data_IF_890989046072
#
_entry.id   IF_890989046072
#
_cell.length_a   1.000
_cell.length_b   1.000
_cell.length_c   1.000
_cell.angle_alpha   90.00
_cell.angle_beta   90.00
_cell.angle_gamma   90.00
#
_symmetry.space_group_name_H-M   'P 1'
#
loop_
_entity.id
_entity.type
_entity.pdbx_description
1 polymer ?
#
# COMPACT_ATOMS: atom_id res chain seq x y z
N UNK A 1 -15.81 -63.32 0.78
CA UNK A 1 -14.79 -64.28 0.01
C UNK A 1 -13.56 -63.25 -0.31
N UNK A 2 -12.52 -63.82 0.12
CA UNK A 2 -11.39 -64.30 0.30
C UNK A 2 -10.30 -63.01 -0.18
N UNK A 3 -9.80 -62.75 0.93
CA UNK A 3 -8.24 -62.22 0.75
C UNK A 3 -7.41 -63.47 1.06
N UNK A 4 -5.75 -63.36 0.63
CA UNK A 4 -5.33 -62.09 0.49
C UNK A 4 -3.70 -62.66 0.07
N UNK A 5 -2.82 -61.70 0.20
CA UNK A 5 -1.41 -62.16 0.70
C UNK A 5 -0.12 -61.19 0.47
N UNK A 6 0.02 -60.40 1.48
CA UNK A 6 1.31 -60.13 1.84
C UNK A 6 2.68 -60.55 0.56
N UNK A 7 4.02 -59.46 0.56
CA UNK A 7 5.47 -60.05 1.39
C UNK A 7 5.83 -58.62 0.64
N UNK A 8 6.40 -58.64 2.09
CA UNK A 8 7.72 -57.86 1.96
C UNK A 8 9.55 -58.50 2.12
N UNK A 9 10.22 -57.39 1.48
CA UNK A 9 11.80 -58.12 1.97
C UNK A 9 12.33 -57.05 2.23
N UNK A 10 12.79 -56.95 3.54
CA UNK A 10 14.03 -56.93 3.85
C UNK A 10 15.11 -55.64 3.61
N UNK A 11 15.83 -54.77 4.66
CA UNK A 11 16.96 -54.14 4.53
C UNK A 11 18.47 -54.81 4.69
N UNK A 12 19.34 -54.17 3.43
CA UNK A 12 20.62 -54.80 4.09
C UNK A 12 21.49 -53.42 4.02
N UNK A 13 22.18 -53.11 5.32
CA UNK A 13 23.03 -52.28 6.03
C UNK A 13 24.34 -52.26 5.48
N UNK A 14 24.78 -51.66 4.54
CA UNK A 14 26.23 -51.57 4.48
C UNK A 14 27.34 -50.46 5.35
N UNK A 15 28.06 -50.55 5.50
CA UNK A 15 29.00 -49.66 6.96
C UNK A 15 29.97 -49.11 6.26
N UNK A 16 29.87 -47.87 7.08
CA UNK A 16 30.83 -46.65 6.54
C UNK A 16 32.32 -46.57 7.16
N UNK A 17 33.06 -46.56 5.85
CA UNK A 17 34.51 -46.42 6.25
C UNK A 17 35.05 -44.88 6.32
N UNK A 18 35.47 -44.21 7.32
CA UNK A 18 35.90 -43.05 7.49
C UNK A 18 37.62 -42.83 6.79
N UNK A 19 37.54 -41.71 6.23
CA UNK A 19 38.79 -41.35 5.48
C UNK A 19 39.16 -40.04 6.34
N UNK A 20 40.13 -39.84 7.18
CA UNK A 20 40.08 -38.44 7.64
C UNK A 20 41.47 -37.75 6.42
N UNK A 21 40.74 -36.25 6.08
CA UNK A 21 41.63 -36.05 4.88
C UNK A 21 42.07 -34.21 5.63
N UNK A 22 43.79 -33.70 6.38
CA UNK A 22 43.77 -32.96 7.13
C UNK A 22 43.61 -31.70 6.04
N UNK A 23 43.37 -30.26 6.64
CA UNK A 23 43.16 -28.99 6.17
C UNK A 23 44.65 -28.72 5.89
N UNK A 24 44.72 -27.45 5.24
CA UNK A 24 45.62 -27.11 4.43
C UNK A 24 45.10 -25.46 4.95
N UNK A 25 46.47 -24.80 5.89
CA UNK A 25 45.71 -23.13 6.52
C UNK A 25 45.61 -22.34 4.64
N UNK A 26 44.33 -21.81 4.14
CA UNK A 26 43.96 -20.64 3.40
C UNK A 26 44.32 -19.26 3.89
N UNK A 27 45.47 -18.83 3.49
CA UNK A 27 46.28 -17.22 3.42
C UNK A 27 45.05 -16.41 3.28
N UNK A 28 44.85 -15.30 4.04
CA UNK A 28 44.09 -14.32 3.75
C UNK A 28 43.80 -13.69 2.60
N UNK A 29 43.40 -13.82 1.72
CA UNK A 29 43.21 -12.38 0.88
C UNK A 29 42.13 -11.63 0.66
N UNK A 30 42.17 -10.50 1.08
CA UNK A 30 41.41 -8.92 1.13
C UNK A 30 40.22 -9.48 0.08
N UNK A 31 39.05 -9.58 0.07
CA UNK A 31 38.08 -9.40 -1.01
C UNK A 31 37.99 -7.74 -1.30
N UNK A 32 38.31 -7.10 -1.97
CA UNK A 32 38.38 -6.03 -2.55
C UNK A 32 36.70 -6.33 -2.97
N UNK A 33 36.20 -5.65 -2.46
CA UNK A 33 34.70 -5.47 -2.45
C UNK A 33 34.77 -4.84 -3.96
N UNK A 34 33.81 -5.61 -5.29
CA UNK A 34 33.20 -5.02 -6.31
C UNK A 34 32.24 -4.44 -5.69
N UNK A 35 32.13 -2.75 -5.77
CA UNK A 35 30.89 -2.12 -5.62
C UNK A 35 29.97 -2.73 -6.62
N UNK A 36 28.94 -3.38 -5.91
CA UNK A 36 27.84 -3.07 -7.28
C UNK A 36 27.36 -1.88 -7.32
N UNK A 37 27.21 -1.68 -8.96
CA UNK A 37 26.60 -0.44 -9.02
C UNK A 37 25.35 -0.77 -8.84
N UNK A 38 24.65 0.38 -8.25
CA UNK A 38 22.96 0.39 -7.98
C UNK A 38 22.58 0.39 -9.81
N UNK A 39 21.38 -0.30 -10.08
CA UNK A 39 21.03 -0.04 -11.31
C UNK A 39 20.17 1.62 -11.74
N UNK A 40 20.35 2.08 -10.55
CA UNK A 40 19.93 3.60 -10.83
C UNK A 40 20.64 4.24 -9.97
N UNK A 41 20.94 5.28 -10.59
CA UNK A 41 22.14 6.60 -9.92
C UNK A 41 22.14 7.36 -9.36
N UNK A 42 22.31 8.81 -9.32
CA UNK A 42 21.67 9.82 -8.84
C UNK A 42 21.83 10.47 -10.13
N UNK A 43 23.17 10.51 -10.74
CA UNK A 43 22.93 11.11 -12.12
C UNK A 43 21.57 10.80 -12.81
N UNK A 44 21.25 9.98 -13.03
CA UNK A 44 20.19 9.24 -13.76
C UNK A 44 19.04 9.95 -13.12
N UNK A 45 18.38 9.82 -11.86
CA UNK A 45 17.41 11.03 -10.97
C UNK A 45 18.12 12.41 -12.16
N UNK A 46 18.85 13.06 -12.06
CA UNK A 46 19.38 14.15 -12.24
C UNK A 46 18.74 14.44 -13.69
N UNK A 47 19.33 13.36 -14.43
CA UNK A 47 18.44 13.16 -16.20
C UNK A 47 17.07 12.99 -16.23
N UNK A 48 16.52 12.45 -15.08
CA UNK A 48 15.11 12.02 -15.56
C UNK A 48 14.63 13.67 -14.82
N UNK A 49 14.70 13.82 -14.24
CA UNK A 49 14.06 15.87 -13.05
C UNK A 49 14.37 16.63 -14.46
N UNK A 50 15.13 16.80 -15.50
CA UNK A 50 15.69 17.47 -16.95
C UNK A 50 14.61 17.17 -18.17
N UNK A 51 14.18 15.46 -18.16
CA UNK A 51 13.19 15.50 -19.39
C UNK A 51 11.60 15.65 -18.39
N UNK A 52 11.24 15.50 -17.11
CA UNK A 52 10.05 15.56 -16.34
C UNK A 52 10.13 17.17 -16.53
N UNK A 53 11.11 17.95 -16.53
CA UNK A 53 10.74 19.04 -16.07
C UNK A 53 9.33 20.06 -16.65
N UNK A 54 9.00 19.74 -18.04
CA UNK A 54 7.77 20.63 -18.50
C UNK A 54 6.50 20.10 -18.22
N UNK A 55 6.72 19.00 -17.51
CA UNK A 55 5.27 17.79 -17.28
C UNK A 55 5.32 17.38 -16.25
N UNK A 56 6.07 17.33 -14.92
CA UNK A 56 5.99 17.08 -13.50
C UNK A 56 5.98 18.44 -12.97
N UNK A 57 5.26 19.01 -12.01
CA UNK A 57 4.83 19.80 -11.50
C UNK A 57 6.19 20.11 -10.53
N UNK A 58 6.62 21.11 -9.46
CA UNK A 58 7.48 21.09 -8.62
C UNK A 58 6.62 21.33 -7.77
N UNK A 59 6.10 20.36 -6.70
CA UNK A 59 4.71 20.40 -5.96
C UNK A 59 5.73 21.06 -4.51
N UNK A 60 4.40 21.77 -4.02
CA UNK A 60 4.48 21.99 -2.45
C UNK A 60 5.12 21.34 -1.74
N UNK A 61 5.96 21.60 -0.77
CA UNK A 61 6.55 21.21 0.47
C UNK A 61 6.04 21.98 1.78
N UNK A 62 5.45 21.42 2.64
CA UNK A 62 3.79 22.42 3.36
C UNK A 62 4.38 21.91 5.15
N UNK A 63 4.59 22.53 5.69
CA UNK A 63 4.65 22.91 7.07
C UNK A 63 3.20 22.24 8.00
N UNK A 64 3.39 20.71 8.76
CA UNK A 64 2.13 20.43 8.95
C UNK A 64 2.48 20.61 10.66
N UNK A 65 2.19 21.90 11.73
CA UNK A 65 2.16 21.96 12.83
C UNK A 65 1.31 20.78 13.50
N UNK A 66 0.71 20.38 12.89
CA UNK A 66 -0.39 19.23 14.14
C UNK A 66 0.47 18.32 13.99
N UNK A 67 1.19 17.65 12.61
CA UNK A 67 2.17 16.67 13.14
C UNK A 67 3.62 16.64 14.11
N UNK A 68 3.93 17.65 13.65
CA UNK A 68 5.34 18.03 14.28
C UNK A 68 4.96 18.50 15.81
N UNK A 69 4.12 18.74 16.52
CA UNK A 69 3.56 18.65 17.87
C UNK A 69 3.04 17.24 17.87
N UNK A 70 2.66 16.58 17.44
CA UNK A 70 1.96 15.26 18.02
C UNK A 70 3.30 14.50 17.77
N UNK A 71 5.02 14.82 17.19
CA UNK A 71 5.88 13.88 17.30
C UNK A 71 7.07 14.43 18.04
N UNK A 72 6.76 15.83 18.56
CA UNK A 72 7.95 16.74 18.81
C UNK A 72 8.94 16.79 17.86
N UNK A 73 9.13 16.91 16.66
CA UNK A 73 9.44 17.03 15.18
C UNK A 73 9.34 18.44 14.71
N UNK A 74 10.37 18.47 13.31
CA UNK A 74 9.49 19.30 12.35
C UNK A 74 9.11 18.44 10.89
N UNK A 75 7.81 18.25 10.81
CA UNK A 75 7.51 17.54 9.92
C UNK A 75 6.39 18.89 8.81
N UNK A 76 7.51 18.03 7.79
CA UNK A 76 6.85 18.81 6.28
C UNK A 76 6.24 17.33 5.75
N UNK A 77 5.38 17.96 4.54
CA UNK A 77 4.53 17.14 3.84
C UNK A 77 4.87 17.83 1.89
N UNK A 78 5.53 16.52 1.51
CA UNK A 78 5.58 16.94 -0.11
C UNK A 78 4.34 16.30 -0.18
N UNK A 79 3.59 17.63 -1.20
CA UNK A 79 2.26 17.34 -1.88
C UNK A 79 2.59 16.87 -3.40
N UNK A 80 2.82 15.63 -3.59
CA UNK A 80 2.25 14.64 -4.87
C UNK A 80 1.02 14.36 -4.88
N UNK A 81 -0.08 14.82 -4.31
CA UNK A 81 -1.02 14.64 -4.84
C UNK A 81 -1.46 16.21 -5.86
N UNK A 82 -0.93 16.70 -5.60
CA UNK A 82 -1.16 17.97 -6.65
C UNK A 82 -0.65 18.15 -7.97
N UNK A 83 0.20 16.68 -8.26
CA UNK A 83 0.39 16.80 -9.47
C UNK A 83 -0.97 16.98 -10.91
N UNK A 84 -0.50 16.91 -11.62
CA UNK A 84 -1.62 17.17 -12.64
C UNK A 84 -2.63 15.73 -13.19
N UNK A 85 -1.95 14.58 -13.16
CA UNK A 85 -2.85 13.47 -12.94
C UNK A 85 -3.07 13.17 -11.14
N UNK A 86 -2.62 13.93 -10.02
CA UNK A 86 -2.77 13.82 -8.89
C UNK A 86 -2.28 12.83 -8.15
N UNK A 87 -1.33 12.35 -8.72
CA UNK A 87 0.27 11.32 -7.84
C UNK A 87 1.36 11.47 -9.19
N UNK A 88 2.16 10.95 -7.73
CA UNK A 88 3.62 10.97 -8.02
C UNK A 88 3.92 10.46 -9.79
N UNK A 89 3.26 9.41 -9.78
CA UNK A 89 3.10 8.26 -10.70
C UNK A 89 3.18 8.96 -12.31
N UNK A 90 2.59 10.54 -12.70
CA UNK A 90 3.53 10.62 -13.60
C UNK A 90 4.90 11.17 -14.46
N UNK A 91 5.75 10.82 -12.77
CA UNK A 91 7.30 11.55 -13.08
C UNK A 91 7.95 9.91 -13.60
N UNK A 92 7.67 9.30 -13.56
CA UNK A 92 8.36 7.63 -14.04
C UNK A 92 7.95 7.59 -15.34
N UNK A 93 6.48 7.36 -15.58
CA UNK A 93 5.44 6.42 -16.72
C UNK A 93 6.19 8.33 -17.70
N UNK A 94 5.86 9.29 -17.89
CA UNK A 94 6.46 9.90 -18.67
C UNK A 94 8.59 9.98 -18.67
N UNK A 95 8.73 9.99 -17.99
CA UNK A 95 10.94 9.83 -18.13
C UNK A 95 10.73 8.60 -18.57
N UNK A 96 9.88 7.23 -18.77
CA UNK A 96 10.05 5.62 -19.41
C UNK A 96 9.65 6.42 -20.85
N UNK A 97 8.75 6.71 -21.19
CA UNK A 97 8.16 7.19 -22.52
C UNK A 97 8.83 8.12 -22.99
N UNK A 98 9.51 9.12 -22.52
CA UNK A 98 10.08 10.16 -23.35
C UNK A 98 11.64 9.94 -23.91
N UNK A 99 11.96 8.61 -23.72
CA UNK A 99 12.98 8.21 -24.03
C UNK A 99 13.26 7.13 -25.16
N UNK A 100 11.76 6.34 -25.50
CA UNK A 100 11.70 5.96 -26.52
C UNK A 100 11.79 6.21 -27.97
N UNK A 101 12.45 5.19 -28.69
CA UNK A 101 13.12 5.72 -29.59
C UNK A 101 12.12 5.31 -30.93
N UNK A 102 12.27 6.20 -32.12
CA UNK A 102 11.22 6.40 -33.34
C UNK A 102 10.37 5.27 -33.46
N UNK A 103 11.40 4.19 -34.02
CA UNK A 103 10.26 2.50 -33.36
C UNK A 103 9.36 2.07 -32.69
N UNK A 104 9.87 2.43 -31.05
CA UNK A 104 9.15 1.84 -30.21
C UNK A 104 8.01 2.92 -29.91
N UNK A 105 8.12 4.46 -30.19
CA UNK A 105 6.79 4.99 -30.13
C UNK A 105 6.13 4.87 -31.48
N UNK A 106 6.25 4.57 -32.63
CA UNK A 106 5.72 4.07 -33.66
C UNK A 106 4.56 2.79 -32.93
N UNK A 107 5.11 1.81 -32.77
CA UNK A 107 4.95 0.36 -31.94
C UNK A 107 3.87 0.63 -31.01
N UNK A 108 3.60 2.20 -29.91
CA UNK A 108 3.47 2.36 -28.93
C UNK A 108 3.25 1.87 -28.10
N UNK A 109 3.20 1.99 -27.06
CA UNK A 109 2.91 1.39 -25.53
C UNK A 109 1.42 0.99 -24.75
N UNK A 110 2.15 -0.43 -23.74
CA UNK A 110 1.16 -0.98 -22.83
C UNK A 110 1.39 -0.90 -21.93
N UNK A 111 0.04 -0.85 -21.05
CA UNK A 111 0.78 -0.91 -19.88
C UNK A 111 -0.60 -2.16 -18.82
N UNK A 112 -0.64 -2.75 -17.49
CA UNK A 112 -2.02 -2.83 -16.78
C UNK A 112 -2.19 -2.18 -15.56
N UNK A 113 -2.97 -1.28 -15.14
CA UNK A 113 -3.22 -0.59 -14.19
C UNK A 113 -4.60 0.44 -14.07
N UNK A 114 -5.31 0.37 -13.36
CA UNK A 114 -6.63 0.83 -12.94
C UNK A 114 -6.48 2.20 -12.18
N UNK A 115 -5.59 2.18 -11.41
CA UNK A 115 -5.22 3.75 -10.52
C UNK A 115 -4.14 4.50 -11.51
N UNK A 116 -3.33 5.30 -10.62
CA UNK A 116 -2.27 6.09 -10.44
C UNK A 116 -1.44 5.68 -11.92
N UNK A 117 -0.81 4.84 -11.98
CA UNK A 117 0.01 4.72 -12.93
C UNK A 117 -0.65 4.30 -14.51
N UNK A 118 -1.75 4.18 -14.73
CA UNK A 118 -2.74 4.27 -15.46
C UNK A 118 -2.48 5.70 -16.60
N UNK A 119 -3.46 6.76 -15.12
CA UNK A 119 -3.05 7.99 -15.41
C UNK A 119 -2.60 8.61 -15.76
N UNK A 120 -0.96 8.13 -15.22
CA UNK A 120 0.47 8.71 -15.57
C UNK A 120 0.54 8.58 -17.07
N UNK A 121 0.42 6.95 -17.61
CA UNK A 121 1.11 6.54 -18.96
C UNK A 121 -0.39 7.09 -19.91
N UNK A 122 -1.50 7.32 -19.08
CA UNK A 122 -2.47 8.23 -20.36
C UNK A 122 -2.11 9.50 -20.65
N UNK A 123 -1.67 10.30 -19.62
CA UNK A 123 -1.49 11.79 -19.47
C UNK A 123 0.03 11.49 -20.38
N UNK A 124 0.81 10.96 -20.51
CA UNK A 124 2.25 10.39 -20.97
C UNK A 124 2.25 10.54 -22.74
N UNK A 125 1.24 9.43 -23.28
CA UNK A 125 0.32 8.78 -23.93
C UNK A 125 0.58 10.64 -25.26
N UNK A 126 -0.25 11.34 -24.10
CA UNK A 126 -1.25 12.68 -24.98
C UNK A 126 -0.19 13.41 -25.67
N UNK A 127 0.70 13.87 -23.99
CA UNK A 127 1.91 14.92 -24.21
C UNK A 127 3.10 14.39 -25.15
N UNK A 128 3.12 13.15 -25.63
CA UNK A 128 4.44 12.49 -26.34
C UNK A 128 3.52 12.22 -27.68
N UNK A 129 2.41 12.20 -28.23
CA UNK A 129 1.65 12.02 -29.40
C UNK A 129 2.30 10.72 -29.35
N UNK A 130 2.01 9.30 -28.39
CA UNK A 130 2.05 8.06 -28.65
C UNK A 130 0.90 7.06 -28.28
N UNK A 131 0.77 6.30 -28.97
CA UNK A 131 -0.33 5.91 -29.09
C UNK A 131 -0.36 4.89 -27.69
N UNK A 132 -1.38 4.28 -26.69
CA UNK A 132 -1.06 3.14 -25.40
C UNK A 132 -2.11 2.54 -25.72
N UNK A 133 -1.73 1.16 -25.32
CA UNK A 133 -3.08 0.44 -24.38
C UNK A 133 -3.02 0.13 -23.31
N UNK A 134 -4.08 0.42 -22.46
CA UNK A 134 -4.09 0.19 -21.00
C UNK A 134 -5.19 -0.86 -20.49
N UNK A 135 -4.86 -1.93 -20.09
CA UNK A 135 -5.39 -2.98 -19.86
C UNK A 135 -5.64 -3.04 -18.37
N UNK A 136 -7.33 -3.08 -17.97
CA UNK A 136 -7.96 -2.89 -17.17
C UNK A 136 -8.99 -4.03 -16.65
N UNK A 137 -8.81 -4.52 -15.12
CA UNK A 137 -10.32 -5.80 -14.71
C UNK A 137 -11.27 -5.15 -15.28
N UNK A 138 -12.20 -6.08 -15.41
CA UNK A 138 -13.71 -5.88 -16.05
C UNK A 138 -14.48 -5.12 -14.79
N UNK A 139 -13.72 -5.17 -13.43
CA UNK A 139 -14.23 -4.96 -12.67
C UNK A 139 -13.98 -3.41 -12.00
N UNK A 140 -13.11 -2.67 -12.99
CA UNK A 140 -12.99 -1.89 -12.64
C UNK A 140 -14.03 -0.48 -12.82
N UNK A 141 -14.21 0.05 -11.59
CA UNK A 141 -15.26 1.10 -11.69
C UNK A 141 -15.21 2.13 -12.58
N UNK A 142 -16.12 2.98 -13.21
CA UNK A 142 -16.52 3.84 -14.27
C UNK A 142 -16.16 5.25 -14.06
N UNK A 143 -15.71 5.37 -12.80
CA UNK A 143 -14.91 6.57 -12.49
C UNK A 143 -13.31 6.39 -12.65
N UNK A 144 -12.94 5.47 -12.49
CA UNK A 144 -11.03 5.31 -12.57
C UNK A 144 -10.99 5.62 -14.17
N UNK A 145 -11.78 4.51 -14.93
CA UNK A 145 -11.68 4.61 -16.14
C UNK A 145 -11.90 6.10 -17.13
N UNK A 146 -12.45 6.77 -16.63
CA UNK A 146 -13.38 7.87 -17.21
C UNK A 146 -12.05 8.87 -16.86
N UNK A 147 -11.40 8.59 -15.65
CA UNK A 147 -10.61 10.22 -15.32
C UNK A 147 -9.02 9.22 -16.15
N UNK A 148 -9.14 7.74 -17.16
CA UNK A 148 -7.99 7.92 -17.85
C UNK A 148 -8.10 8.35 -18.99
N UNK A 149 -9.04 8.33 -19.41
CA UNK A 149 -9.62 8.71 -20.41
C UNK A 149 -9.12 10.38 -20.58
N UNK A 150 -9.60 10.79 -19.62
CA UNK A 150 -9.60 12.46 -19.76
C UNK A 150 -8.46 12.51 -19.40
N UNK A 151 -7.11 11.75 -19.25
CA UNK A 151 -5.59 12.12 -19.42
C UNK A 151 -5.15 11.85 -20.43
N UNK A 152 -5.71 10.66 -21.40
CA UNK A 152 -4.98 10.47 -22.95
C UNK A 152 -5.64 10.89 -23.77
N UNK A 153 -7.06 11.13 -24.11
CA UNK A 153 -8.12 11.68 -25.00
C UNK A 153 -7.84 10.25 -26.10
N UNK A 154 -7.89 10.82 -27.24
CA UNK A 154 -7.95 9.77 -28.37
C UNK A 154 -6.75 9.13 -28.68
N UNK A 155 -5.41 9.00 -27.63
CA UNK A 155 -4.21 8.81 -27.67
C UNK A 155 -3.99 7.65 -26.76
N UNK A 156 -5.28 6.97 -26.26
CA UNK A 156 -5.66 5.73 -25.18
C UNK A 156 -6.48 4.74 -25.60
N UNK A 157 -5.86 3.78 -25.44
CA UNK A 157 -7.54 2.58 -25.57
C UNK A 157 -7.41 2.07 -24.40
N UNK A 158 -8.81 2.07 -23.82
CA UNK A 158 -8.45 1.31 -22.70
C UNK A 158 -9.44 -0.19 -23.09
N UNK A 159 -8.45 -1.75 -22.42
CA UNK A 159 -8.75 -3.01 -22.83
C UNK A 159 -9.09 -3.36 -21.37
N UNK A 160 -10.64 -3.84 -21.47
CA UNK A 160 -11.19 -4.63 -20.19
C UNK A 160 -10.97 -6.34 -20.48
N UNK A 161 -10.19 -6.82 -19.51
CA UNK A 161 -9.74 -8.46 -19.46
C UNK A 161 -9.92 -8.52 -18.46
N UNK A 162 -10.17 -9.53 -18.22
CA UNK A 162 -10.44 -10.88 -17.13
C UNK A 162 -10.79 -9.91 -15.82
N UNK A 163 -10.55 -10.61 -14.51
CA UNK A 163 -11.63 -10.09 -13.81
C UNK A 163 -10.43 -9.81 -12.51
N UNK A 164 -9.49 -10.01 -12.62
CA UNK A 164 -8.46 -9.76 -11.70
C UNK A 164 -6.93 -8.63 -12.13
N UNK A 165 -6.54 -7.99 -11.53
CA UNK A 165 -5.38 -7.45 -12.27
C UNK A 165 -4.16 -8.20 -12.92
N UNK A 166 -4.04 -9.24 -11.83
CA UNK A 166 -2.81 -10.65 -13.10
C UNK A 166 -3.56 -10.62 -14.06
N UNK A 167 -4.78 -11.66 -14.76
CA UNK A 167 -5.39 -11.49 -15.68
C UNK A 167 -5.12 -10.07 -16.72
N UNK A 168 -5.52 -9.12 -16.35
CA UNK A 168 -4.99 -7.91 -16.92
C UNK A 168 -3.62 -7.80 -17.23
N UNK A 169 -2.96 -7.72 -16.28
CA UNK A 169 -1.37 -7.93 -16.38
C UNK A 169 -0.50 -8.89 -17.78
N UNK A 170 -1.22 -9.88 -17.58
CA UNK A 170 -0.91 -11.07 -18.36
C UNK A 170 -1.31 -10.82 -19.79
N UNK A 171 -2.24 -10.08 -19.80
CA UNK A 171 -2.44 -10.13 -21.41
C UNK A 171 -2.22 -8.28 -21.85
N UNK A 172 -1.84 -8.02 -21.02
CA UNK A 172 -0.75 -6.44 -21.72
C UNK A 172 0.81 -7.24 -22.13
N UNK A 173 0.99 -7.84 -21.31
CA UNK A 173 2.36 -8.13 -21.37
C UNK A 173 2.24 -9.34 -23.02
N UNK A 174 1.69 -9.76 -22.84
CA UNK A 174 1.23 -11.08 -24.11
C UNK A 174 1.02 -10.06 -25.61
N UNK A 175 0.28 -9.00 -25.26
CA UNK A 175 -0.05 -7.92 -26.17
C UNK A 175 1.03 -7.20 -26.61
N UNK A 176 2.11 -6.89 -25.62
CA UNK A 176 3.42 -6.03 -26.20
C UNK A 176 4.02 -7.06 -26.88
N UNK A 177 4.00 -8.59 -26.31
CA UNK A 177 5.21 -9.37 -27.19
C UNK A 177 4.69 -9.93 -28.62
N UNK A 178 3.27 -9.49 -28.62
CA UNK A 178 2.64 -9.74 -30.70
C UNK A 178 2.65 -8.37 -31.06
N UNK A 179 2.78 -7.45 -30.63
CA UNK A 179 2.45 -6.33 -31.35
C UNK A 179 3.93 -5.14 -31.31
N UNK A 180 4.97 -5.52 -30.45
CA UNK A 180 5.99 -4.98 -30.19
C UNK A 180 5.88 -3.85 -29.48
N UNK A 181 4.99 -3.37 -29.01
CA UNK A 181 4.89 -2.13 -28.37
C UNK A 181 5.56 -2.83 -26.65
N UNK A 182 5.93 -1.43 -26.07
CA UNK A 182 6.88 -1.38 -25.17
C UNK A 182 5.89 -1.30 -24.06
N UNK A 183 6.03 -2.31 -23.16
CA UNK A 183 5.60 -2.65 -21.48
C UNK A 183 6.10 -1.22 -20.95
N UNK A 184 5.37 -0.50 -20.05
CA UNK A 184 5.78 0.51 -19.34
C UNK A 184 5.03 -0.15 -18.07
N UNK A 185 6.20 -0.53 -16.97
CA UNK A 185 6.46 -1.35 -15.86
C UNK A 185 6.08 -0.15 -14.80
N UNK A 186 5.19 -0.32 -13.83
CA UNK A 186 4.82 0.82 -12.74
C UNK A 186 5.57 0.89 -11.72
N UNK A 187 6.40 0.28 -11.41
CA UNK A 187 7.66 0.08 -10.67
C UNK A 187 8.82 -0.66 -10.66
N UNK A 188 8.71 -1.50 -11.52
CA UNK A 188 10.11 -2.32 -11.71
C UNK A 188 10.72 -1.87 -13.27
N UNK A 189 11.57 -0.76 -13.33
CA UNK A 189 12.31 -0.92 -14.18
C UNK A 189 13.01 0.44 -13.99
N UNK A 190 14.45 0.57 -14.16
CA UNK A 190 15.12 1.29 -14.06
C UNK A 190 14.74 3.22 -14.29
N UNK A 191 14.36 3.43 -15.17
CA UNK A 191 13.64 4.47 -15.85
C UNK A 191 12.37 4.88 -15.49
N UNK A 192 11.41 4.23 -14.61
CA UNK A 192 11.07 4.07 -13.57
C UNK A 192 11.04 4.78 -12.07
N UNK A 193 11.76 4.03 -11.72
CA UNK A 193 12.63 4.11 -11.00
C UNK A 193 13.53 6.06 -10.52
N UNK A 194 14.30 5.93 -11.30
CA UNK A 194 14.63 6.97 -11.69
C UNK A 194 13.70 8.52 -11.96
N UNK A 195 12.88 7.73 -12.81
CA UNK A 195 11.76 9.20 -12.43
C UNK A 195 10.93 9.65 -11.30
N UNK A 196 10.75 8.63 -10.51
CA UNK A 196 10.17 8.91 -9.04
C UNK A 196 11.09 9.12 -8.25
N UNK A 197 12.14 8.92 -8.95
CA UNK A 197 13.45 9.77 -7.53
C UNK A 197 13.21 10.93 -7.98
N UNK A 198 13.37 11.70 -8.98
CA UNK A 198 13.01 12.82 -8.87
C UNK A 198 12.13 14.02 -7.44
N UNK A 199 11.32 13.32 -7.01
CA UNK A 199 10.64 13.72 -5.64
C UNK A 199 12.11 14.37 -4.62
N UNK A 200 12.88 13.57 -4.42
CA UNK A 200 13.72 13.74 -3.21
C UNK A 200 14.36 15.11 -3.77
N UNK A 201 15.00 14.92 -5.06
CA UNK A 201 15.94 16.21 -5.51
C UNK A 201 14.97 16.98 -4.85
N UNK A 202 13.79 17.42 -5.57
CA UNK A 202 13.18 18.79 -5.43
C UNK A 202 13.10 19.24 -3.84
N UNK A 203 12.58 18.10 -3.07
CA UNK A 203 12.89 18.29 -1.70
C UNK A 203 13.59 18.75 -0.94
N UNK A 204 15.33 18.02 -1.56
CA UNK A 204 16.42 18.51 -1.05
C UNK A 204 16.85 20.33 -1.10
N UNK A 205 16.06 20.54 -2.63
CA UNK A 205 16.01 22.15 -3.19
C UNK A 205 15.13 23.01 -2.07
N UNK A 206 14.22 22.77 -1.94
CA UNK A 206 12.96 23.55 -1.67
C UNK A 206 13.13 23.66 0.41
N UNK A 207 14.02 22.62 0.70
CA UNK A 207 14.57 22.67 2.13
C UNK A 207 15.69 23.38 1.87
N UNK A 208 16.46 23.79 1.14
CA UNK A 208 17.88 24.11 1.07
C UNK A 208 18.76 23.25 2.14
N UNK A 209 18.59 22.42 2.56
CA UNK A 209 19.23 21.06 2.96
C UNK A 209 19.20 20.08 3.06
N UNK A 210 19.49 18.44 2.89
CA UNK A 210 18.87 17.44 3.22
C UNK A 210 17.65 17.00 4.70
N UNK A 211 16.67 16.69 4.46
CA UNK A 211 15.65 16.24 5.91
C UNK A 211 16.89 14.85 6.69
N UNK A 212 16.52 15.03 7.74
CA UNK A 212 17.09 14.25 8.89
C UNK A 212 16.84 12.68 8.66
N UNK A 213 15.28 12.75 8.31
CA UNK A 213 13.96 11.76 8.03
C UNK A 213 13.50 12.07 6.76
N UNK A 214 13.03 10.59 5.93
CA UNK A 214 12.27 10.75 5.07
C UNK A 214 11.63 10.06 5.29
N UNK A 215 10.04 9.74 4.85
CA UNK A 215 9.30 8.95 5.02
C UNK A 215 8.18 8.60 3.76
N UNK A 216 8.36 7.73 3.11
CA UNK A 216 7.92 7.16 1.78
C UNK A 216 7.07 5.83 1.75
N UNK A 217 6.00 6.15 1.02
CA UNK A 217 4.94 5.10 0.49
C UNK A 217 5.73 4.12 -0.17
N UNK A 218 5.48 2.89 -0.08
CA UNK A 218 6.06 1.13 -0.36
C UNK A 218 4.49 0.53 -0.59
N UNK A 219 4.63 0.14 -2.59
CA UNK A 219 4.13 -0.87 -2.85
C UNK A 219 5.31 -1.28 -3.54
N UNK A 220 4.98 -1.89 -4.20
CA UNK A 220 6.04 -1.94 -5.64
C UNK A 220 7.79 -1.80 -5.35
N UNK A 221 7.69 -0.83 -4.43
CA UNK A 221 9.13 -0.20 -4.26
C UNK A 221 9.88 1.07 -5.33
N UNK A 222 9.32 0.95 -6.70
CA UNK A 222 9.87 2.48 -7.34
C UNK A 222 10.20 2.92 -6.46
N UNK A 223 9.25 3.98 -5.94
CA UNK A 223 9.11 5.49 -5.31
C UNK A 223 10.80 5.74 -4.56
N UNK A 224 10.43 4.38 -3.48
CA UNK A 224 11.47 4.51 -2.35
C UNK A 224 12.74 3.75 -2.87
N UNK A 225 13.01 3.49 -3.56
CA UNK A 225 14.35 2.63 -4.36
C UNK A 225 14.62 3.94 -5.42
N UNK A 226 14.05 4.75 -5.97
CA UNK A 226 14.74 5.85 -6.61
C UNK A 226 15.47 7.21 -5.54
N UNK A 227 14.14 6.53 -4.43
CA UNK A 227 14.55 8.08 -3.29
C UNK A 227 15.88 7.31 -2.62
N UNK A 228 16.32 6.52 -2.52
CA UNK A 228 17.31 5.52 -1.79
C UNK A 228 18.35 5.79 -2.74
N UNK A 229 18.15 5.44 -4.19
CA UNK A 229 19.59 5.58 -4.92
C UNK A 229 19.95 6.69 -5.06
N UNK A 230 18.98 7.76 -5.06
CA UNK A 230 19.50 9.44 -5.01
C UNK A 230 20.18 9.64 -3.66
N UNK A 231 19.62 9.41 -2.80
CA UNK A 231 20.40 10.09 -1.16
C UNK A 231 21.65 9.15 -1.01
N UNK A 232 21.79 7.93 -1.46
CA UNK A 232 23.05 7.10 -1.37
C UNK A 232 24.39 8.01 -1.62
N UNK A 233 24.03 8.59 -2.92
CA UNK A 233 25.27 9.14 -3.60
C UNK A 233 25.02 10.36 -3.36
N UNK A 234 23.97 11.36 -2.70
CA UNK A 234 24.09 12.66 -3.02
C UNK A 234 23.92 13.27 -1.05
N UNK A 235 23.35 12.31 -0.28
CA UNK A 235 22.83 12.69 1.18
C UNK A 235 23.28 11.65 1.85
N UNK A 236 23.71 10.86 2.27
CA UNK A 236 23.97 9.22 3.02
C UNK A 236 23.56 9.46 4.58
N UNK A 237 23.70 10.57 5.39
CA UNK A 237 23.00 10.68 6.29
C UNK A 237 21.80 10.71 6.46
N UNK A 238 20.79 10.95 5.46
CA UNK A 238 19.42 10.53 5.03
C UNK A 238 18.98 9.87 5.73
N UNK A 239 18.57 9.61 6.83
CA UNK A 239 17.05 8.05 7.43
C UNK A 239 16.30 8.22 6.43
N UNK A 240 16.20 6.90 5.65
CA UNK A 240 14.94 6.44 4.70
C UNK A 240 13.97 5.48 5.26
N UNK A 241 12.89 5.43 5.96
CA UNK A 241 11.67 4.91 6.50
C UNK A 241 10.87 4.48 5.11
N UNK A 242 10.73 3.19 5.05
CA UNK A 242 9.46 3.13 4.14
C UNK A 242 8.53 2.60 4.90
N UNK A 243 6.92 3.27 4.45
CA UNK A 243 6.18 2.82 4.89
C UNK A 243 4.64 1.88 3.89
N UNK A 244 4.67 0.76 4.48
CA UNK A 244 4.21 0.05 3.75
C UNK A 244 2.27 -0.76 4.59
N UNK A 245 1.26 -1.08 3.92
CA UNK A 245 0.06 -1.53 4.47
C UNK A 245 0.21 -2.98 4.87
N UNK A 246 -0.10 -2.84 6.27
CA UNK A 246 -0.23 -3.96 7.11
C UNK A 246 -0.67 -5.51 6.17
N UNK A 247 -1.81 -5.06 5.35
CA UNK A 247 -2.41 -6.10 4.85
C UNK A 247 -1.96 -6.22 3.20
N UNK A 248 -0.93 -6.18 3.14
CA UNK A 248 -0.16 -6.20 1.55
C UNK A 248 1.57 -5.50 2.21
N UNK A 249 2.07 -6.75 3.00
CA UNK A 249 3.53 -6.31 3.64
C UNK A 249 5.14 -6.78 2.45
N UNK A 250 4.47 -6.54 1.25
CA UNK A 250 5.23 -7.70 -0.27
C UNK A 250 6.70 -7.18 0.25
N UNK A 251 6.63 -5.75 0.49
CA UNK A 251 8.68 -5.47 0.34
C UNK A 251 9.32 -6.09 1.92
N UNK A 252 8.45 -5.68 2.74
CA UNK A 252 8.64 -6.37 4.15
C UNK A 252 9.21 -8.28 3.76
N UNK A 253 8.25 -8.59 3.46
CA UNK A 253 8.07 -9.69 3.38
C UNK A 253 9.12 -10.41 2.47
N UNK A 254 9.24 -9.50 1.61
CA UNK A 254 10.57 -10.03 0.37
C UNK A 254 12.33 -9.47 1.23
N UNK A 255 12.29 -8.76 1.95
CA UNK A 255 13.32 -8.04 2.86
C UNK A 255 13.88 -9.40 3.80
N UNK A 256 12.68 -9.85 4.37
CA UNK A 256 12.76 -11.24 5.22
C UNK A 256 13.28 -12.59 4.29
N UNK A 257 12.73 -12.93 3.39
CA UNK A 257 13.04 -14.36 2.32
C UNK A 257 14.02 -13.67 1.92
N UNK A 258 14.85 -12.63 1.74
CA UNK A 258 15.72 -11.90 1.09
C UNK A 258 15.92 -12.43 -0.37
N UNK A 259 14.52 -12.67 -0.98
CA UNK A 259 14.47 -11.96 -2.37
C UNK A 259 12.96 -11.85 -2.13
N UNK A 260 12.44 -11.09 -3.51
CA UNK A 260 11.45 -11.04 -4.06
C UNK A 260 9.96 -11.88 -3.71
N UNK A 261 9.35 -11.91 -3.02
CA UNK A 261 8.31 -13.16 -2.71
C UNK A 261 7.01 -12.55 -3.11
N UNK A 262 6.31 -13.98 -3.79
CA UNK A 262 4.44 -13.41 -3.92
C UNK A 262 3.80 -13.79 -2.76
N UNK A 263 3.20 -12.64 -2.02
CA UNK A 263 1.68 -13.03 -1.09
C UNK A 263 0.42 -13.94 -1.75
N UNK A 264 0.61 -14.86 -0.83
CA UNK A 264 -0.44 -15.84 -0.75
C UNK A 264 -1.78 -15.16 -0.33
N UNK A 265 -2.14 -14.03 0.26
CA UNK A 265 -3.12 -13.33 0.75
C UNK A 265 -2.53 -11.81 0.45
N UNK A 266 -3.83 -10.92 0.48
CA UNK A 266 -3.76 -9.52 0.95
C UNK A 266 -4.81 -8.84 0.54
N UNK A 267 -4.96 -7.37 1.64
CA UNK A 267 -5.86 -6.75 1.50
C UNK A 267 -5.76 -5.75 0.43
N UNK A 268 -6.66 -4.98 -0.60
CA UNK A 268 -6.42 -4.57 -1.58
C UNK A 268 -6.84 -3.25 -0.93
N UNK A 269 -7.04 -2.97 -0.03
CA UNK A 269 -7.79 -1.60 0.89
C UNK A 269 -7.01 -0.65 0.10
N UNK A 270 -5.93 -0.51 0.25
CA UNK A 270 -4.24 0.61 -0.32
C UNK A 270 -4.43 0.39 -1.61
N UNK A 271 -5.15 0.63 -2.08
CA UNK A 271 -4.98 -0.24 -3.90
C UNK A 271 -3.83 0.82 -4.64
N UNK A 272 -3.37 1.83 -4.27
CA UNK A 272 -1.91 2.03 -4.88
C UNK A 272 -1.02 1.67 -4.22
N UNK A 273 -0.91 0.87 -3.21
CA UNK A 273 0.28 0.27 -2.43
C UNK A 273 0.18 -1.15 -2.44
N UNK A 274 -0.92 -1.53 -2.28
CA UNK A 274 -1.60 -2.99 -2.04
C UNK A 274 -0.99 -3.60 -3.62
N UNK A 275 0.22 -4.56 -3.37
CA UNK A 275 0.73 -5.09 -4.89
C UNK A 275 1.19 -6.43 -3.80
N UNK A 276 0.74 -7.59 -4.57
CA UNK A 276 1.41 -9.13 -4.30
C UNK A 276 2.58 -9.63 -4.05
N UNK A 277 3.66 -8.69 -5.22
CA UNK A 277 4.85 -8.66 -5.17
C UNK A 277 6.04 -7.50 -4.93
N UNK A 278 6.73 -7.30 -4.42
CA UNK A 278 7.64 -6.43 -4.66
C UNK A 278 8.69 -6.31 -6.06
N UNK A 279 9.19 -5.48 -6.46
CA UNK A 279 9.49 -5.61 -7.79
C UNK A 279 11.46 -5.94 -7.68
N UNK A 280 11.63 -6.46 -8.45
CA UNK A 280 13.24 -7.23 -8.48
C UNK A 280 14.21 -6.00 -8.06
N UNK A 281 14.25 -4.99 -9.11
CA UNK A 281 14.91 -3.94 -9.46
C UNK A 281 14.73 -2.92 -7.94
N UNK A 282 13.51 -2.22 -7.29
CA UNK A 282 13.54 -1.98 -6.72
C UNK A 282 13.97 -2.71 -5.33
N UNK A 283 13.56 -3.83 -5.03
CA UNK A 283 14.18 -4.85 -3.75
C UNK A 283 15.87 -4.83 -3.90
N UNK A 284 15.84 -5.04 -5.00
CA UNK A 284 17.58 -4.81 -4.50
C UNK A 284 18.37 -3.70 -4.01
N UNK A 285 18.09 -2.36 -4.55
CA UNK A 285 18.39 -1.25 -3.87
C UNK A 285 18.10 -1.69 -2.47
N UNK A 286 16.22 -1.44 -2.16
CA UNK A 286 16.27 -1.08 -1.01
C UNK A 286 16.88 -2.04 0.07
N UNK A 287 17.11 -3.49 -0.25
CA UNK A 287 17.76 -4.23 0.45
C UNK A 287 19.03 -3.70 0.78
N UNK A 288 20.12 -3.91 -0.41
CA UNK A 288 21.57 -3.04 -0.45
C UNK A 288 21.48 -2.02 0.87
N UNK A 289 20.53 -1.24 0.52
CA UNK A 289 20.93 -0.20 1.34
C UNK A 289 20.01 -0.10 3.29
N UNK A 290 20.06 -1.54 3.37
CA UNK A 290 19.36 -1.80 4.34
C UNK A 290 17.96 -1.17 4.92
N UNK A 291 16.89 -0.27 4.32
CA UNK A 291 16.32 0.67 4.21
C UNK A 291 15.46 0.09 5.72
N UNK A 292 14.58 0.30 6.24
CA UNK A 292 13.67 -0.07 7.35
C UNK A 292 12.04 0.50 6.41
N UNK A 293 11.41 -1.17 6.72
CA UNK A 293 10.34 -1.00 6.31
C UNK A 293 9.39 -1.24 7.18
N UNK A 294 8.06 -0.31 7.41
CA UNK A 294 7.25 0.00 8.95
C UNK A 294 5.86 -0.80 8.19
N UNK A 295 5.05 -1.23 8.89
CA UNK A 295 3.94 -2.11 8.69
C UNK A 295 3.35 -1.11 9.14
N UNK A 296 1.86 -0.32 8.64
CA UNK A 296 0.68 0.65 8.50
C UNK A 296 -0.48 -0.12 8.75
N UNK A 297 -1.33 -0.15 9.81
CA UNK A 297 -2.51 -0.47 9.94
C UNK A 297 -3.71 0.17 9.28
N UNK A 298 -4.37 -0.61 8.08
CA UNK A 298 -5.48 0.00 7.60
C UNK A 298 -6.16 1.12 8.17
N UNK A 299 -6.72 0.78 9.44
CA UNK A 299 -7.64 1.55 10.18
C UNK A 299 -6.62 3.16 10.54
N UNK A 300 -5.67 2.94 10.88
CA UNK A 300 -4.32 3.94 10.99
C UNK A 300 -4.60 5.10 9.89
N UNK A 301 -4.53 4.54 9.05
CA UNK A 301 -4.80 5.20 7.43
C UNK A 301 -5.74 5.93 7.45
N UNK A 302 -6.96 5.32 7.45
CA UNK A 302 -8.43 5.35 7.94
C UNK A 302 -8.33 7.21 8.40
N UNK A 303 -7.71 6.52 9.65
CA UNK A 303 -8.00 7.93 10.59
C UNK A 303 -6.75 9.07 10.00
N UNK A 304 -5.94 9.31 9.49
CA UNK A 304 -5.05 9.76 9.18
C UNK A 304 -5.64 10.75 8.08
N UNK A 305 -6.36 9.80 6.86
CA UNK A 305 -6.78 10.26 5.65
C UNK A 305 -8.03 11.62 6.04
N UNK A 306 -8.64 11.23 6.59
CA UNK A 306 -10.10 12.16 7.94
C UNK A 306 -9.27 13.24 8.50
N UNK A 307 -8.29 13.03 9.23
CA UNK A 307 -7.43 14.41 9.93
C UNK A 307 -7.04 14.93 8.84
N UNK A 308 -6.19 14.66 8.16
CA UNK A 308 -5.48 15.32 6.97
C UNK A 308 -6.97 16.30 5.87
N UNK A 309 -7.91 15.89 5.95
CA UNK A 309 -8.69 16.20 5.26
C UNK A 309 -9.41 17.28 5.98
N UNK A 310 -9.88 17.29 7.61
CA UNK A 310 -10.63 17.98 8.86
C UNK A 310 -9.27 19.43 8.79
N UNK A 311 -8.45 19.04 9.03
CA UNK A 311 -7.01 20.10 9.93
C UNK A 311 -6.40 20.75 8.33
N UNK A 312 -5.97 20.07 7.45
CA UNK A 312 -4.82 20.68 6.32
C UNK A 312 -5.91 20.92 4.64
N UNK A 313 -7.19 20.76 5.25
CA UNK A 313 -7.62 20.58 3.89
C UNK A 313 -6.95 19.66 2.62
N UNK A 314 -6.57 18.98 2.93
CA UNK A 314 -5.84 17.36 1.90
C UNK A 314 -6.58 16.04 1.57
N UNK A 315 -7.01 16.35 0.45
CA UNK A 315 -7.54 15.27 0.27
C UNK A 315 -6.83 13.91 -0.34
N UNK A 316 -6.27 13.14 0.27
CA UNK A 316 -4.95 12.20 0.01
C UNK A 316 -6.18 10.84 0.03
N UNK A 317 -5.79 9.76 -1.17
CA UNK A 317 -5.93 8.42 -1.40
C UNK A 317 -4.99 7.80 -0.23
N UNK A 318 -5.91 6.16 0.20
CA UNK A 318 -5.24 5.58 1.06
C UNK A 318 -3.64 5.50 1.30
N UNK A 319 -3.06 4.96 -0.08
CA UNK A 319 -1.83 4.95 -0.27
C UNK A 319 -1.24 6.50 -0.48
N UNK A 320 -1.74 7.20 -0.16
CA UNK A 320 -1.00 8.75 -0.61
C UNK A 320 -1.26 9.29 1.33
N UNK A 321 -1.90 8.83 1.67
CA UNK A 321 -1.76 8.89 3.44
C UNK A 321 -0.67 7.73 4.30
N UNK A 322 -0.27 6.87 3.72
CA UNK A 322 -0.05 6.23 4.61
C UNK A 322 1.88 6.59 4.89
N UNK A 323 2.25 7.72 4.71
CA UNK A 323 3.56 7.94 5.11
C UNK A 323 3.12 8.80 6.45
N UNK A 324 2.20 9.96 6.21
CA UNK A 324 1.82 10.29 7.07
C UNK A 324 1.14 9.27 8.20
N UNK A 325 0.26 8.65 8.28
CA UNK A 325 -0.33 7.95 9.10
C UNK A 325 0.71 7.09 9.85
N UNK A 326 2.35 6.67 9.34
CA UNK A 326 2.97 5.99 9.86
C UNK A 326 3.91 6.82 11.24
N UNK A 327 3.68 8.13 11.14
CA UNK A 327 4.74 8.89 12.04
C UNK A 327 4.38 8.78 13.25
N UNK A 328 3.25 8.79 13.66
CA UNK A 328 3.15 8.39 15.46
C UNK A 328 3.32 6.93 15.70
N UNK A 329 3.58 6.39 15.28
CA UNK A 329 4.34 4.82 15.19
C UNK A 329 5.88 4.62 15.48
N UNK A 330 6.84 5.86 14.70
CA UNK A 330 8.16 6.17 14.51
C UNK A 330 8.64 6.53 15.83
N UNK A 331 9.65 6.61 15.98
CA UNK A 331 10.68 6.70 17.12
C UNK A 331 11.39 7.51 16.35
N UNK A 332 10.91 8.77 16.38
CA UNK A 332 11.75 9.76 15.44
C UNK A 332 12.26 10.91 17.03
N UNK A 333 13.88 11.03 15.89
CA UNK A 333 15.06 12.00 16.78
C UNK A 333 13.98 13.31 17.45
N UNK A 334 13.79 13.69 18.29
CA UNK A 334 13.38 15.14 18.60
C UNK A 334 14.05 16.16 18.21
N UNK A 335 13.74 17.35 17.72
CA UNK A 335 13.82 18.40 17.14
C UNK A 335 14.32 18.32 15.84
N UNK A 336 14.09 16.59 14.88
CA UNK A 336 14.82 16.46 13.57
C UNK A 336 13.71 17.29 12.35
N UNK A 337 14.39 17.25 11.49
CA UNK A 337 13.49 17.45 10.25
C UNK A 337 13.36 16.34 9.46
N UNK A 338 11.50 16.26 9.61
CA UNK A 338 11.00 15.02 8.93
C UNK A 338 10.03 15.76 7.71
N UNK A 339 10.34 14.89 6.54
CA UNK A 339 9.38 14.89 5.47
C UNK A 339 8.46 13.65 5.00
N UNK A 340 7.26 13.74 5.21
CA UNK A 340 6.60 12.69 4.51
C UNK A 340 5.68 12.70 3.41
N UNK A 341 5.53 12.12 2.50
CA UNK A 341 5.14 12.31 0.96
C UNK A 341 3.66 11.90 1.19
N UNK A 342 2.81 12.73 0.59
CA UNK A 342 1.78 12.52 0.10
C UNK A 342 1.75 12.56 -1.38
N UNK A 343 1.73 11.06 -1.48
CA UNK A 343 1.61 10.56 -2.80
C UNK A 343 0.90 10.43 -3.68
N UNK A 344 -1.11 11.10 -3.39
CA UNK A 344 -1.96 10.84 -4.78
C UNK A 344 -3.03 11.25 -3.44
N UNK A 345 -3.93 12.02 -4.79
CA UNK A 345 -5.25 12.24 -4.11
C UNK A 345 -6.16 11.83 -5.19
N UNK A 346 -5.98 10.20 -5.82
CA UNK A 346 -7.40 10.00 -7.05
C UNK A 346 -7.95 9.44 -5.95
N UNK A 347 -8.79 9.93 -4.89
CA UNK A 347 -9.23 9.22 -3.69
C UNK A 347 -11.04 8.85 -4.68
N UNK A 348 -11.46 7.83 -4.17
CA UNK A 348 -13.07 7.31 -4.68
C UNK A 348 -13.63 7.82 -3.50
N UNK A 349 -14.71 9.08 -3.84
CA UNK A 349 -15.55 9.64 -2.95
C UNK A 349 -16.92 8.49 -2.40
N UNK A 350 -16.86 7.10 -2.95
CA UNK A 350 -17.91 6.23 -2.82
C UNK A 350 -17.23 5.33 -0.95
N UNK A 351 -16.04 5.14 -1.21
CA UNK A 351 -15.32 4.81 -0.30
C UNK A 351 -15.27 5.24 0.84
N UNK A 352 -15.85 6.89 0.97
CA UNK A 352 -15.62 7.84 2.62
C UNK A 352 -16.36 6.85 3.75
N UNK A 353 -17.58 5.57 3.23
CA UNK A 353 -18.53 5.43 4.37
C UNK A 353 -17.16 4.09 5.34
N UNK A 354 -16.67 3.63 3.85
CA UNK A 354 -15.86 2.41 4.67
C UNK A 354 -14.67 3.34 4.99
N UNK A 355 -14.33 3.98 4.78
CA UNK A 355 -12.89 5.05 5.46
C UNK A 355 -13.73 5.41 6.60
N UNK A 356 -14.44 5.96 6.81
CA UNK A 356 -14.99 6.14 8.44
C UNK A 356 -15.06 4.94 9.13
N UNK A 357 -15.72 4.71 8.99
CA UNK A 357 -15.70 3.06 9.58
C UNK A 357 -14.06 2.15 10.07
N UNK A 358 -13.36 2.15 9.52
CA UNK A 358 -12.33 1.64 9.56
C UNK A 358 -11.49 2.29 10.73
N UNK A 359 -11.83 3.42 10.18
CA UNK A 359 -11.33 4.83 11.69
C UNK A 359 -11.94 4.52 12.61
N UNK A 360 -12.84 4.21 13.04
CA UNK A 360 -13.73 4.40 14.55
C UNK A 360 -13.71 3.07 14.82
N UNK A 361 -13.45 1.86 13.79
CA UNK A 361 -12.90 0.77 14.84
C UNK A 361 -11.68 0.74 15.21
N UNK A 362 -10.81 1.41 14.52
CA UNK A 362 -9.10 1.89 14.69
C UNK A 362 -8.72 2.05 16.22
N UNK A 363 -9.89 3.49 16.18
CA UNK A 363 -9.87 4.08 17.24
C UNK A 363 -10.70 3.28 18.77
N UNK A 364 -11.47 2.45 18.61
CA UNK A 364 -11.83 2.00 19.77
C UNK A 364 -13.12 2.73 19.71
N UNK A 365 -13.82 3.52 18.87
CA UNK A 365 -15.02 3.95 18.91
C UNK A 365 -16.17 3.55 18.63
N UNK A 366 -15.80 2.20 17.73
CA UNK A 366 -16.95 1.45 17.11
C UNK A 366 -16.83 -0.33 17.25
N UNK A 367 -18.03 -0.58 17.92
CA UNK A 367 -17.87 -2.19 17.96
C UNK A 367 -19.11 -2.93 17.55
N UNK A 368 -19.12 -4.24 16.83
CA UNK A 368 -19.94 -5.29 16.28
C UNK A 368 -20.44 -6.26 17.49
N UNK A 369 -21.09 -6.52 17.93
CA UNK A 369 -22.13 -7.64 18.81
C UNK A 369 -22.52 -8.60 17.77
N UNK A 370 -22.83 -10.23 18.08
CA UNK A 370 -23.67 -10.92 18.07
C UNK A 370 -24.54 -10.87 19.01
N UNK A 371 -25.86 -10.32 19.41
CA UNK A 371 -26.60 -10.72 20.24
C UNK A 371 -27.83 -11.42 20.54
N UNK A 372 -27.88 -13.09 21.23
CA UNK A 372 -29.26 -13.78 21.41
C UNK A 372 -30.13 -12.90 22.16
N UNK A 373 -31.07 -11.92 21.59
CA UNK A 373 -32.58 -11.53 22.36
C UNK A 373 -33.49 -12.69 22.75
N UNK A 374 -33.74 -12.65 24.04
CA UNK A 374 -35.06 -13.70 24.36
C UNK A 374 -35.98 -13.20 23.55
N UNK A 375 -36.60 -13.89 22.62
CA UNK A 375 -37.76 -13.60 21.59
C UNK A 375 -39.48 -12.94 22.59
N UNK A 376 -39.40 -12.66 23.88
CA UNK A 376 -40.30 -11.82 24.99
C UNK A 376 -40.67 -10.33 24.32
N UNK A 377 -41.67 -9.80 24.64
CA UNK A 377 -42.10 -8.26 24.42
C UNK A 377 -41.38 -7.34 25.71
N UNK A 378 -41.21 -6.47 25.46
CA UNK A 378 -39.50 -5.74 25.88
C UNK A 378 -37.98 -6.24 25.97
N UNK A 379 -37.81 -7.19 24.90
CA UNK A 379 -36.54 -7.64 25.49
C UNK A 379 -35.59 -6.41 24.37
N UNK A 380 -35.75 -5.87 23.73
CA UNK A 380 -35.14 -4.67 22.86
C UNK A 380 -35.25 -3.44 24.18
N UNK A 381 -36.00 -3.03 24.60
CA UNK A 381 -35.86 -2.20 25.39
C UNK A 381 -34.85 -2.18 26.51
N UNK A 382 -34.94 -3.36 27.45
CA UNK A 382 -34.00 -3.92 28.20
C UNK A 382 -32.41 -3.49 27.56
N UNK A 383 -32.28 -3.82 26.72
CA UNK A 383 -30.93 -4.11 26.13
C UNK A 383 -31.02 -2.23 26.04
N UNK A 384 -31.84 -1.48 25.47
CA UNK A 384 -31.58 0.32 25.33
C UNK A 384 -31.68 0.52 26.55
N UNK A 385 -32.17 0.15 27.59
CA UNK A 385 -32.00 1.22 29.16
C UNK A 385 -31.02 0.43 30.10
N UNK A 386 -30.41 -1.00 29.58
CA UNK A 386 -29.28 -1.32 31.10
C UNK A 386 -27.75 -1.51 29.98
N UNK A 387 -28.43 -1.88 29.06
CA UNK A 387 -26.88 -2.33 27.88
C UNK A 387 -26.13 -0.61 27.50
N UNK A 388 -26.91 0.20 26.87
CA UNK A 388 -26.41 1.43 26.45
C UNK A 388 -26.17 2.16 27.51
N UNK A 389 -24.59 3.18 27.29
CA UNK A 389 -24.52 4.31 27.90
C UNK A 389 -25.10 5.73 27.35
N UNK A 390 -25.20 6.85 27.77
CA UNK A 390 -25.77 8.20 27.33
C UNK A 390 -24.90 8.48 26.19
N UNK A 391 -24.12 8.29 26.42
CA UNK A 391 -22.77 8.57 24.75
C UNK A 391 -23.00 7.36 23.75
N UNK A 392 -23.33 6.08 23.95
CA UNK A 392 -23.61 5.26 23.35
C UNK A 392 -24.46 5.38 21.90
N UNK A 393 -24.42 5.19 20.66
CA UNK A 393 -25.49 5.11 19.55
C UNK A 393 -25.23 3.91 19.07
N UNK A 394 -26.68 3.32 18.64
CA UNK A 394 -26.73 2.29 17.84
C UNK A 394 -26.33 2.50 16.15
N UNK A 395 -25.52 2.36 15.43
CA UNK A 395 -25.34 2.50 14.48
C UNK A 395 -25.76 1.44 13.15
N UNK A 396 -25.95 -0.08 13.77
CA UNK A 396 -26.21 -1.07 13.09
C UNK A 396 -27.06 -1.89 13.80
N UNK A 397 -28.56 -2.22 13.67
CA UNK A 397 -29.09 -3.04 13.91
C UNK A 397 -29.66 -4.17 13.40
N UNK A 398 -29.89 -5.37 13.02
CA UNK A 398 -30.09 -6.41 12.15
C UNK A 398 -31.21 -7.28 13.13
N UNK A 399 -32.10 -7.43 13.32
CA UNK A 399 -32.79 -8.00 13.99
C UNK A 399 -33.62 -9.36 13.56
N UNK A 400 -33.34 -10.66 13.38
CA UNK A 400 -34.43 -11.89 13.12
C UNK A 400 -35.40 -12.59 13.50
N UNK A 401 -36.38 -12.02 14.15
CA UNK A 401 -37.22 -12.97 14.40
C UNK A 401 -37.33 -14.00 14.09
N UNK A 402 -37.41 -15.15 14.59
CA UNK A 402 -37.45 -16.80 14.12
C UNK A 402 -38.74 -16.90 15.33
N UNK A 403 -39.68 -17.89 14.63
CA UNK A 403 -40.87 -18.39 15.38
C UNK A 403 -40.42 -20.07 15.72
N UNK A 404 -41.26 -19.98 17.27
CA UNK A 404 -40.67 -21.07 18.10
C UNK A 404 -38.80 -21.79 18.40
N UNK A 405 -38.78 -20.21 18.97
CA UNK A 405 -37.22 -20.48 19.36
C UNK A 405 -37.30 -19.50 20.79
N UNK A 406 -36.42 -19.81 21.46
CA UNK A 406 -36.91 -18.77 23.06
C UNK A 406 -35.80 -17.73 22.40
N UNK A 407 -34.72 -17.64 21.68
CA UNK A 407 -33.97 -16.27 21.12
C UNK A 407 -34.16 -16.19 20.21
N UNK A 408 -33.41 -15.01 19.37
CA UNK A 408 -33.33 -14.53 18.04
C UNK A 408 -32.01 -13.94 18.04
N UNK A 409 -31.35 -14.14 17.00
CA UNK A 409 -30.17 -13.56 16.97
C UNK A 409 -30.07 -12.08 16.60
N UNK A 410 -29.13 -11.13 16.86
CA UNK A 410 -29.20 -9.96 16.03
C UNK A 410 -27.83 -9.59 16.13
N UNK A 411 -27.34 -8.87 15.17
CA UNK A 411 -26.36 -8.12 14.79
C UNK A 411 -26.38 -6.38 15.05
N UNK A 412 -25.29 -6.58 16.14
CA UNK A 412 -25.56 -4.69 16.75
C UNK A 412 -24.14 -4.01 16.57
N UNK A 413 -24.60 -3.11 16.22
CA UNK A 413 -23.18 -2.10 15.77
C UNK A 413 -23.29 -0.91 16.52
N UNK A 414 -22.44 -0.71 17.56
CA UNK A 414 -22.43 0.60 18.89
C UNK A 414 -21.59 1.57 18.79
N UNK A 415 -21.44 2.65 18.21
CA UNK A 415 -20.93 3.95 18.16
C UNK A 415 -20.47 4.21 19.86
N UNK A 416 -19.86 4.44 20.06
CA UNK A 416 -18.81 4.87 21.63
C UNK A 416 -18.57 6.72 21.21
N UNK A 417 -18.54 7.53 22.56
CA UNK A 417 -18.52 8.31 22.78
C UNK A 417 -16.85 8.70 23.17
N UNK A 418 -16.53 7.06 23.79
CA UNK A 418 -15.19 7.16 23.81
C UNK A 418 -14.66 5.81 23.86
N UNK A 419 -12.88 5.35 23.66
CA UNK A 419 -12.83 4.08 23.53
C UNK A 419 -12.76 3.46 25.36
N UNK A 420 -12.63 4.46 26.17
CA UNK A 420 -12.62 4.01 27.45
C UNK A 420 -13.78 3.74 27.79
N UNK A 421 -15.20 4.09 27.49
CA UNK A 421 -16.22 3.15 27.48
C UNK A 421 -16.26 1.65 27.50
N UNK A 422 -15.55 1.05 26.58
CA UNK A 422 -16.17 0.29 26.15
C UNK A 422 -15.71 -1.23 27.00
N UNK A 423 -15.02 -1.11 28.20
CA UNK A 423 -14.83 -1.90 29.44
C UNK A 423 -16.17 -1.73 30.57
N UNK A 424 -17.29 -0.80 30.29
CA UNK A 424 -18.19 -0.64 30.96
C UNK A 424 -19.41 -0.99 30.28
N UNK A 425 -18.75 -0.81 29.15
CA UNK A 425 -20.15 -1.48 28.06
C UNK A 425 -20.60 -2.88 28.28
N UNK A 426 -19.30 -3.54 28.09
CA UNK A 426 -18.98 -5.18 28.19
C UNK A 426 -19.30 -5.42 29.68
N UNK A 427 -19.55 -5.08 30.59
CA UNK A 427 -19.38 -5.34 31.82
C UNK A 427 -21.28 -4.87 31.95
N UNK A 428 -21.93 -4.10 31.20
CA UNK A 428 -22.93 -4.52 31.37
C UNK A 428 -23.63 -5.37 30.00
N UNK A 429 -23.22 -5.91 29.40
CA UNK A 429 -23.59 -6.81 28.14
C UNK A 429 -23.49 -7.94 29.18
N UNK A 430 -22.63 -8.36 30.03
CA UNK A 430 -22.01 -9.63 30.83
C UNK A 430 -23.33 -9.30 31.86
N UNK A 431 -23.85 -8.56 32.34
CA UNK A 431 -24.84 -8.69 33.29
C UNK A 431 -26.32 -8.89 33.24
N UNK A 432 -26.51 -8.42 31.17
CA UNK A 432 -27.79 -8.54 30.86
C UNK A 432 -28.32 -10.24 30.62
N UNK A 433 -29.57 -10.50 30.70
CA UNK A 433 -30.11 -11.40 30.14
C UNK A 433 -30.42 -11.82 28.90
N UNK A 434 -28.99 -12.12 28.19
CA UNK A 434 -28.51 -12.21 26.73
C UNK A 434 -27.37 -12.48 26.26
N UNK A 435 -27.08 -13.81 25.52
CA UNK A 435 -26.20 -14.18 25.23
C UNK A 435 -25.58 -12.80 23.99
N UNK A 436 -24.05 -12.25 24.55
CA UNK A 436 -23.40 -11.65 23.76
C UNK A 436 -22.22 -12.30 23.54
N UNK A 437 -21.85 -12.03 22.04
CA UNK A 437 -20.22 -12.15 21.14
C UNK A 437 -19.81 -10.93 20.16
N UNK A 438 -18.93 -10.27 21.07
CA UNK A 438 -18.01 -9.33 20.28
C UNK A 438 -17.47 -9.99 19.36
N UNK A 439 -17.94 -9.29 17.69
CA UNK A 439 -17.37 -9.43 16.55
C UNK A 439 -15.55 -8.62 16.84
N UNK A 440 -14.83 -9.61 16.64
CA UNK A 440 -13.37 -8.79 16.65
C UNK A 440 -12.69 -8.16 14.99
N UNK A 441 -12.17 -7.31 14.81
CA UNK A 441 -11.81 -6.98 13.74
C UNK A 441 -10.63 -7.99 12.93
N UNK A 442 -10.66 -8.10 11.87
CA UNK A 442 -10.21 -9.54 10.94
C UNK A 442 -10.79 -10.88 11.22
N UNK A 443 -11.57 -10.71 12.29
CA UNK A 443 -12.46 -12.11 12.17
C UNK A 443 -13.44 -12.40 10.90
N UNK A 444 -13.41 -13.64 10.62
CA UNK A 444 -14.72 -13.91 9.45
C UNK A 444 -15.70 -12.93 9.21
N UNK A 445 -16.62 -13.14 10.66
CA UNK A 445 -17.56 -12.53 10.44
C UNK A 445 -17.88 -10.75 9.95
N UNK A 446 -16.43 -10.35 10.78
CA UNK A 446 -16.33 -8.87 10.27
C UNK A 446 -16.20 -8.82 8.98
N UNK A 447 -15.58 -9.45 7.94
CA UNK A 447 -15.59 -9.46 6.57
C UNK A 447 -16.66 -9.16 6.03
N UNK A 448 -18.17 -9.38 6.29
CA UNK A 448 -19.42 -9.37 6.18
C UNK A 448 -19.85 -8.48 6.27
N UNK A 449 -19.05 -7.01 7.61
CA UNK A 449 -19.35 -6.03 7.88
C UNK A 449 -19.28 -4.53 7.08
N UNK A 450 -17.90 -5.22 7.03
CA UNK A 450 -16.88 -4.29 5.93
C UNK A 450 -16.67 -4.20 4.65
#
# INVERSE_FOLDING_TARGET
>A
MTDPTATNPTATSSTATSSTATNPAASGAAATGSASTSPVSAAEVDAAARRIAAVAAVTPIELCARLSDATNTTVWLKREDLQVVRSYKVRGAYNVMSQLSSAERAAGVVCASAGNHAQGVAFACRALGITGRIYLPNTTPRQKRDRIRSHGGDMVQLVLFGDTYDDAAAAALADADRTGSVLVPPFDDPRTIAGQGTVVREIVQQLGRPPDVLVVPVGGGGLIAGIVAYLTDRAPGVTVIGAEPAGAPSMAAALAAGAPVRLETMDPFVDGAAVRSAGVVPFGIVAAAGTRIVPVDEGAICTEMLALYQNEGIIAEPAGALAVAALPALDLPAGSTVVALITGGNNDVSRYGEIVERSLVHLGLKHYFLVDFPQEPGALRRFLDEVLGPEDDITLFEYVKRNNRETGPALVGIEMGSAEGLSALLARMAAAPMEVERILPGSAAYRYLT
#
